data_IF_944813872549
#
_entry.id   IF_944813872549
#
_cell.length_a   1.000
_cell.length_b   1.000
_cell.length_c   1.000
_cell.angle_alpha   90.00
_cell.angle_beta   90.00
_cell.angle_gamma   90.00
#
_symmetry.space_group_name_H-M   'P 1'
#
loop_
_entity.id
_entity.type
_entity.pdbx_description
1 polymer ?
#
# COMPACT_ATOMS: atom_id res chain seq x y z
N UNK A 1 -42.09 -4.61 -19.17
CA UNK A 1 -42.19 -4.89 -17.82
C UNK A 1 -41.28 -6.25 -17.60
N UNK A 2 -40.00 -6.46 -17.84
CA UNK A 2 -38.96 -7.32 -17.44
C UNK A 2 -37.94 -6.95 -16.66
N UNK A 3 -37.39 -5.91 -16.55
CA UNK A 3 -36.30 -5.40 -15.87
C UNK A 3 -36.56 -5.47 -14.39
N UNK A 4 -37.62 -5.29 -13.95
CA UNK A 4 -38.28 -5.49 -12.16
C UNK A 4 -38.21 -6.80 -11.55
N UNK A 5 -38.67 -7.55 -12.56
CA UNK A 5 -38.32 -9.30 -12.52
C UNK A 5 -37.00 -10.08 -12.27
N UNK A 6 -35.87 -9.94 -12.57
CA UNK A 6 -34.54 -10.25 -12.45
C UNK A 6 -34.21 -9.68 -11.35
N UNK A 7 -34.43 -8.19 -11.23
CA UNK A 7 -33.81 -7.66 -10.06
C UNK A 7 -34.12 -8.23 -8.47
N UNK A 8 -35.40 -8.51 -8.34
CA UNK A 8 -36.20 -9.27 -7.28
C UNK A 8 -35.41 -10.72 -6.98
N UNK A 9 -35.47 -11.65 -8.23
CA UNK A 9 -34.84 -12.84 -8.83
C UNK A 9 -33.64 -12.86 -8.16
N UNK A 10 -32.75 -11.89 -8.22
CA UNK A 10 -30.94 -11.85 -7.72
C UNK A 10 -31.31 -11.80 -6.47
N UNK A 11 -31.79 -11.04 -5.87
CA UNK A 11 -32.25 -10.36 -4.18
C UNK A 11 -33.00 -11.52 -3.49
N UNK A 12 -33.69 -12.34 -3.90
CA UNK A 12 -34.80 -13.84 -3.32
C UNK A 12 -32.95 -14.83 -3.17
N UNK A 13 -32.59 -14.57 -4.33
CA UNK A 13 -31.42 -15.74 -4.51
C UNK A 13 -29.88 -15.70 -3.58
N UNK A 14 -29.93 -14.00 -3.31
CA UNK A 14 -28.86 -13.68 -2.69
C UNK A 14 -29.29 -13.87 -1.14
N UNK A 15 -30.75 -13.39 -0.90
CA UNK A 15 -31.12 -14.10 0.62
C UNK A 15 -30.94 -15.36 0.92
N UNK A 16 -31.58 -16.34 -0.16
CA UNK A 16 -31.42 -17.75 0.31
C UNK A 16 -30.34 -18.14 0.22
N UNK A 17 -29.19 -17.66 -0.18
CA UNK A 17 -27.77 -18.27 -0.29
C UNK A 17 -27.35 -17.63 1.38
N UNK A 18 -27.66 -16.33 1.21
CA UNK A 18 -27.23 -15.79 2.89
C UNK A 18 -27.93 -17.13 4.22
N UNK A 19 -29.12 -17.13 3.51
CA UNK A 19 -29.81 -18.19 5.07
C UNK A 19 -29.45 -19.32 4.89
N UNK A 20 -29.06 -20.39 3.45
CA UNK A 20 -28.49 -20.95 3.57
C UNK A 20 -26.98 -21.43 4.31
N UNK A 21 -26.44 -20.44 3.94
CA UNK A 21 -25.13 -20.12 4.51
C UNK A 21 -25.19 -20.25 5.91
N UNK A 22 -25.99 -19.42 6.21
CA UNK A 22 -26.32 -19.15 8.10
C UNK A 22 -27.17 -20.30 8.38
N UNK A 23 -27.87 -21.34 7.94
CA UNK A 23 -28.25 -22.84 8.79
C UNK A 23 -27.66 -23.78 8.45
N UNK A 24 -26.41 -23.89 7.89
CA UNK A 24 -25.22 -24.97 7.65
C UNK A 24 -23.86 -24.59 8.21
N UNK A 25 -24.19 -23.28 9.01
CA UNK A 25 -22.41 -22.44 9.36
C UNK A 25 -21.64 -24.01 9.65
N UNK A 26 -22.88 -25.00 10.53
CA UNK A 26 -21.89 -25.63 11.32
C UNK A 26 -21.07 -26.83 10.99
N UNK A 27 -21.62 -26.97 9.20
CA UNK A 27 -21.64 -28.08 8.32
C UNK A 27 -20.86 -27.98 7.62
N UNK A 28 -20.53 -26.44 7.01
CA UNK A 28 -19.38 -26.48 6.32
C UNK A 28 -18.03 -26.30 6.82
N UNK A 29 -17.95 -25.69 8.01
CA UNK A 29 -16.46 -26.34 8.60
C UNK A 29 -16.10 -27.42 8.13
N UNK A 30 -17.22 -28.51 8.38
CA UNK A 30 -16.21 -30.23 8.02
C UNK A 30 -15.85 -30.39 6.99
N UNK A 31 -16.52 -29.68 6.32
CA UNK A 31 -15.97 -29.94 4.57
C UNK A 31 -14.50 -29.08 4.07
N UNK A 32 -14.59 -28.17 4.87
CA UNK A 32 -13.20 -26.87 4.78
C UNK A 32 -11.70 -27.70 4.70
N UNK A 33 -11.76 -28.81 5.35
CA UNK A 33 -10.72 -29.50 5.54
C UNK A 33 -10.36 -30.75 4.87
N UNK A 34 -11.25 -30.93 3.51
CA UNK A 34 -11.21 -31.88 2.42
C UNK A 34 -10.21 -31.24 1.11
N UNK A 35 -9.14 -31.52 1.21
CA UNK A 35 -8.18 -31.25 0.43
C UNK A 35 -8.82 -30.82 -1.13
N UNK A 36 -9.76 -31.31 -1.23
CA UNK A 36 -10.12 -31.36 -2.43
C UNK A 36 -11.03 -30.23 -2.82
N UNK A 37 -11.63 -29.67 -1.45
CA UNK A 37 -12.30 -28.29 -1.32
C UNK A 37 -11.57 -27.46 -1.32
N UNK A 38 -10.73 -27.46 -0.53
CA UNK A 38 -9.90 -26.17 -0.60
C UNK A 38 -8.95 -25.81 -1.98
N UNK A 39 -8.89 -27.08 -2.42
CA UNK A 39 -8.54 -26.67 -4.20
C UNK A 39 -9.14 -26.25 -5.28
N UNK A 40 -10.16 -26.62 -5.32
CA UNK A 40 -11.62 -26.67 -6.09
C UNK A 40 -11.39 -25.04 -5.70
N UNK A 41 -11.72 -24.60 -4.24
CA UNK A 41 -11.98 -23.33 -4.29
C UNK A 41 -10.63 -22.26 -4.38
N UNK A 42 -9.39 -22.90 -4.31
CA UNK A 42 -8.17 -22.24 -5.12
C UNK A 42 -8.94 -21.93 -6.72
N UNK A 43 -8.85 -22.62 -6.94
CA UNK A 43 -8.92 -22.73 -8.55
C UNK A 43 -10.03 -21.70 -8.49
N UNK A 44 -11.12 -21.59 -8.05
CA UNK A 44 -12.35 -20.86 -8.46
C UNK A 44 -12.05 -19.51 -7.81
N UNK A 45 -11.43 -18.85 -6.87
CA UNK A 45 -10.84 -18.02 -6.49
C UNK A 45 -9.44 -16.98 -7.62
N UNK A 46 -8.63 -18.25 -8.11
CA UNK A 46 -8.09 -17.83 -9.03
C UNK A 46 -8.42 -17.09 -10.57
N UNK A 47 -9.36 -18.65 -10.53
CA UNK A 47 -10.38 -18.08 -11.68
C UNK A 47 -11.04 -16.60 -11.60
N UNK A 48 -11.44 -16.08 -10.65
CA UNK A 48 -12.26 -15.31 -10.41
C UNK A 48 -11.66 -14.13 -9.95
N UNK A 49 -10.02 -14.40 -9.60
CA UNK A 49 -8.99 -13.11 -10.22
C UNK A 49 -8.27 -12.86 -11.47
N UNK A 50 -8.65 -13.86 -12.29
CA UNK A 50 -8.13 -13.82 -13.30
C UNK A 50 -9.20 -13.31 -14.31
N UNK A 51 -10.33 -13.46 -14.04
CA UNK A 51 -11.31 -13.25 -14.96
C UNK A 51 -11.68 -11.41 -14.72
N UNK A 52 -11.85 -10.83 -13.13
CA UNK A 52 -11.35 -9.84 -12.70
C UNK A 52 -10.20 -8.86 -13.18
N UNK A 53 -9.13 -9.39 -13.28
CA UNK A 53 -7.86 -8.75 -13.78
C UNK A 53 -8.17 -8.71 -15.74
N UNK A 54 -8.78 -9.75 -15.96
CA UNK A 54 -9.35 -9.87 -17.72
C UNK A 54 -10.07 -8.81 -18.09
N UNK A 55 -11.16 -8.66 -17.03
CA UNK A 55 -12.18 -7.45 -17.06
C UNK A 55 -11.38 -6.02 -16.82
N UNK A 56 -10.63 -6.35 -16.17
CA UNK A 56 -10.04 -4.24 -15.72
C UNK A 56 -9.04 -4.14 -17.38
N UNK A 57 -8.39 -5.18 -17.95
CA UNK A 57 -7.55 -4.94 -18.74
C UNK A 57 -8.83 -4.35 -20.36
N UNK A 58 -9.77 -5.08 -19.90
CA UNK A 58 -11.21 -5.19 -21.21
C UNK A 58 -11.88 -3.89 -20.99
N UNK A 59 -12.26 -3.54 -19.61
CA UNK A 59 -12.89 -2.04 -19.28
C UNK A 59 -12.30 -0.51 -19.74
N UNK A 60 -11.58 -0.84 -20.80
CA UNK A 60 -11.36 0.65 -21.61
C UNK A 60 -12.71 0.46 -22.73
N UNK A 61 -13.83 0.46 -22.04
CA UNK A 61 -15.16 0.78 -22.42
C UNK A 61 -16.03 2.30 -22.01
N UNK A 62 -15.65 3.20 -22.48
CA UNK A 62 -15.94 5.02 -22.55
C UNK A 62 -17.83 4.12 -21.77
N UNK A 63 -18.09 4.53 -20.86
CA UNK A 63 -19.59 4.96 -20.55
C UNK A 63 -20.24 6.33 -21.09
N UNK A 64 -21.14 6.46 -21.80
CA UNK A 64 -21.59 8.04 -22.35
C UNK A 64 -22.33 8.62 -21.22
N UNK A 65 -21.60 9.36 -20.57
CA UNK A 65 -21.81 10.31 -19.93
C UNK A 65 -20.93 11.26 -19.10
N UNK A 66 -20.29 11.79 -20.13
CA UNK A 66 -18.96 12.72 -19.91
C UNK A 66 -19.18 13.85 -18.85
N UNK A 67 -19.42 13.92 -17.90
CA UNK A 67 -19.02 15.15 -16.60
C UNK A 67 -17.58 15.06 -16.83
N UNK A 68 -17.26 15.68 -17.85
CA UNK A 68 -16.25 16.69 -17.78
C UNK A 68 -15.76 17.02 -16.70
N UNK A 69 -14.72 16.83 -15.64
CA UNK A 69 -14.40 17.52 -14.07
C UNK A 69 -14.70 18.48 -14.42
N UNK A 70 -14.62 19.56 -12.91
CA UNK A 70 -15.36 20.76 -12.77
C UNK A 70 -13.47 20.83 -12.76
N UNK A 71 -12.86 22.00 -13.18
CA UNK A 71 -11.97 22.87 -13.23
C UNK A 71 -11.89 24.20 -12.44
N UNK A 72 -11.09 24.30 -11.42
CA UNK A 72 -11.11 25.49 -10.35
C UNK A 72 -9.85 26.13 -10.69
N UNK A 73 -9.86 27.49 -10.46
CA UNK A 73 -8.69 28.30 -10.42
C UNK A 73 -8.31 28.36 -8.62
N UNK A 74 -7.45 28.56 -8.62
CA UNK A 74 -6.49 28.52 -7.16
C UNK A 74 -7.08 29.78 -6.41
N UNK A 75 -7.98 30.60 -6.81
CA UNK A 75 -8.52 31.60 -6.50
C UNK A 75 -10.18 31.26 -5.77
N UNK A 76 -10.39 30.61 -6.80
CA UNK A 76 -11.42 29.61 -6.58
C UNK A 76 -11.50 28.73 -5.33
N UNK A 77 -10.49 27.96 -5.13
CA UNK A 77 -10.22 27.24 -4.51
C UNK A 77 -9.94 27.83 -2.76
N UNK A 78 -9.04 28.59 -2.70
CA UNK A 78 -8.89 29.45 -1.78
C UNK A 78 -10.04 30.07 -1.19
N UNK A 79 -11.17 30.18 -1.84
CA UNK A 79 -12.47 30.92 -0.78
C UNK A 79 -13.26 29.52 -0.20
N UNK A 80 -13.07 28.57 -0.14
CA UNK A 80 -13.34 27.62 0.43
C UNK A 80 -11.94 26.95 1.46
N UNK A 81 -12.04 27.67 2.63
CA UNK A 81 -10.93 27.52 3.30
C UNK A 81 -11.61 27.22 5.23
N UNK A 82 -13.01 27.19 4.68
CA UNK A 82 -13.50 26.74 6.22
C UNK A 82 -14.06 28.41 7.09
N UNK A 83 -13.34 28.87 6.96
CA UNK A 83 -13.24 30.51 7.72
C UNK A 83 -15.08 30.59 7.89
N UNK A 84 -15.38 32.58 8.46
CA UNK A 84 -16.57 32.58 8.48
C UNK A 84 -16.93 33.06 7.09
N UNK A 85 -18.13 32.61 6.60
CA UNK A 85 -18.46 33.26 5.45
C UNK A 85 -18.09 32.37 4.16
N UNK A 86 -17.21 31.40 4.52
CA UNK A 86 -16.55 30.09 3.31
C UNK A 86 -17.72 29.31 3.57
N UNK A 87 -18.21 28.59 1.82
CA UNK A 87 -18.99 28.19 1.12
C UNK A 87 -18.39 26.99 1.41
N UNK A 88 -17.45 26.22 2.24
CA UNK A 88 -17.20 24.95 2.54
C UNK A 88 -15.86 24.67 2.84
N UNK A 89 -15.32 23.13 3.04
CA UNK A 89 -14.10 23.60 3.81
C UNK A 89 -13.20 22.97 2.41
N UNK A 90 -12.53 22.76 1.30
CA UNK A 90 -11.71 22.01 0.19
C UNK A 90 -10.30 21.75 0.63
N UNK A 91 -9.92 20.76 -0.22
CA UNK A 91 -8.84 20.65 -0.10
C UNK A 91 -7.91 19.84 -1.39
N UNK A 92 -6.73 20.07 -1.83
CA UNK A 92 -6.38 19.69 -2.74
C UNK A 92 -5.42 18.97 -2.69
N UNK A 93 -4.68 17.85 -3.26
CA UNK A 93 -3.81 16.99 -3.46
C UNK A 93 -3.27 16.48 -4.64
N UNK A 94 -2.45 16.49 -5.28
CA UNK A 94 -1.85 15.88 -6.30
C UNK A 94 -3.37 16.92 -7.19
N UNK A 95 -3.70 18.17 -7.47
CA UNK A 95 -4.23 18.85 -8.01
C UNK A 95 -5.61 18.38 -8.21
N UNK A 96 -5.64 17.19 -7.35
CA UNK A 96 -7.69 16.80 -6.96
C UNK A 96 -8.29 17.69 -6.20
N UNK A 97 -9.28 18.29 -6.21
CA UNK A 97 -10.07 18.65 -5.48
C UNK A 97 -11.15 17.69 -4.61
N UNK A 98 -10.96 18.00 -3.21
CA UNK A 98 -12.00 16.87 -2.34
C UNK A 98 -12.64 18.02 -1.67
N UNK A 99 -14.06 17.82 -0.75
CA UNK A 99 -14.53 18.61 -0.01
C UNK A 99 -14.58 18.14 1.22
N UNK A 100 -13.86 18.43 2.16
CA UNK A 100 -13.85 18.18 3.22
C UNK A 100 -14.27 18.63 4.57
N UNK A 101 -15.53 18.99 4.60
CA UNK A 101 -16.26 20.06 5.42
C UNK A 101 -16.91 18.68 6.21
N UNK A 102 -17.21 17.43 6.27
CA UNK A 102 -17.69 16.52 7.20
C UNK A 102 -16.27 16.56 7.80
N UNK A 103 -14.78 16.81 7.58
CA UNK A 103 -13.72 16.63 8.62
C UNK A 103 -13.36 18.16 9.17
N UNK A 104 -14.63 19.08 9.65
CA UNK A 104 -14.64 20.83 9.82
C UNK A 104 -13.74 20.07 11.18
N UNK A 105 -13.46 19.34 12.02
CA UNK A 105 -12.88 19.49 13.10
C UNK A 105 -11.15 19.54 12.72
N UNK A 106 -10.92 19.05 11.82
CA UNK A 106 -9.48 18.90 11.28
C UNK A 106 -9.34 20.10 11.05
N UNK A 107 -9.89 20.63 9.67
CA UNK A 107 -9.54 21.34 8.59
C UNK A 107 -10.33 22.76 8.57
N UNK A 108 -11.23 22.72 9.57
CA UNK A 108 -11.82 24.38 9.35
C UNK A 108 -10.66 24.94 11.04
N UNK A 109 -11.58 26.16 10.96
CA UNK A 109 -10.43 27.12 11.86
C UNK A 109 -10.18 26.46 13.43
N UNK A 110 -8.82 26.65 14.15
CA UNK A 110 -8.81 26.09 14.72
C UNK A 110 -7.96 24.46 14.85
N UNK A 111 -8.32 23.91 13.73
CA UNK A 111 -7.97 22.36 13.43
C UNK A 111 -6.53 22.10 13.06
N UNK A 112 -6.20 21.12 13.54
CA UNK A 112 -4.64 20.70 13.31
C UNK A 112 -3.98 20.64 11.87
N UNK A 113 -5.17 20.78 11.04
CA UNK A 113 -4.70 20.28 9.64
C UNK A 113 -5.33 21.93 8.84
N UNK A 114 -5.88 22.89 9.22
CA UNK A 114 -6.44 24.20 8.91
C UNK A 114 -5.83 24.62 7.40
N UNK A 115 -4.40 24.75 7.72
CA UNK A 115 -3.36 24.90 7.00
C UNK A 115 -3.52 24.58 5.39
N UNK A 116 -4.39 23.38 5.31
CA UNK A 116 -4.54 22.49 4.16
C UNK A 116 -5.93 23.08 3.35
N UNK A 117 -6.94 23.84 4.05
CA UNK A 117 -7.75 24.20 3.51
C UNK A 117 -7.59 25.37 2.06
N UNK A 118 -8.61 25.46 1.61
CA UNK A 118 -8.42 26.28 -0.22
C UNK A 118 -7.37 26.20 -0.38
N UNK A 119 -5.93 24.95 -0.80
CA UNK A 119 -5.22 25.26 -1.23
C UNK A 119 -4.53 23.86 -1.85
N UNK A 120 -3.74 23.27 -2.67
CA UNK A 120 -2.75 22.16 -2.46
C UNK A 120 -1.48 22.37 -1.74
N UNK A 121 -1.95 21.40 -0.64
CA UNK A 121 -1.05 20.68 0.09
C UNK A 121 0.01 19.75 -0.23
N UNK A 122 -0.22 19.17 -0.93
CA UNK A 122 0.53 18.09 -1.46
C UNK A 122 1.51 17.42 -1.01
N UNK A 123 3.02 18.71 -0.42
CA UNK A 123 4.13 18.60 -0.03
C UNK A 123 4.24 18.36 1.46
N UNK A 124 3.22 18.98 2.16
CA UNK A 124 2.93 19.32 3.15
C UNK A 124 2.63 17.77 4.12
N UNK A 125 1.76 16.94 3.39
CA UNK A 125 1.43 15.72 3.71
C UNK A 125 2.20 14.62 4.57
N UNK A 126 3.66 14.90 4.13
CA UNK A 126 4.83 14.33 4.14
C UNK A 126 5.62 14.76 4.82
N UNK A 127 5.78 15.61 4.43
CA UNK A 127 7.11 16.87 5.28
C UNK A 127 6.80 17.25 6.27
N UNK A 128 5.29 17.00 6.66
CA UNK A 128 4.73 17.81 8.16
C UNK A 128 5.14 19.56 8.53
N UNK A 129 5.26 19.81 7.29
CA UNK A 129 5.76 21.72 6.63
C UNK A 129 4.16 22.41 6.71
N UNK A 130 3.43 22.47 8.26
CA UNK A 130 2.19 23.77 7.76
C UNK A 130 2.90 25.37 7.37
N UNK A 131 3.76 25.66 7.01
CA UNK A 131 4.32 26.84 6.93
C UNK A 131 3.89 27.44 5.18
N UNK A 132 3.79 28.08 5.00
CA UNK A 132 3.72 28.56 3.35
C UNK A 132 4.13 28.39 2.40
N UNK A 133 6.00 27.87 2.70
CA UNK A 133 6.63 27.34 2.04
C UNK A 133 6.66 25.85 2.01
N UNK A 134 6.01 25.62 3.20
CA UNK A 134 5.99 23.75 2.82
C UNK A 134 4.56 23.16 2.56
N UNK A 135 3.32 24.31 2.66
CA UNK A 135 1.92 24.43 1.81
C UNK A 135 1.81 24.32 0.23
N UNK A 136 2.91 23.61 -0.26
CA UNK A 136 3.35 23.69 -1.79
C UNK A 136 2.65 22.29 -2.47
N UNK A 137 2.25 22.92 -3.78
CA UNK A 137 2.02 21.59 -4.55
C UNK A 137 2.90 21.19 -5.10
N UNK A 138 4.28 21.69 -5.12
CA UNK A 138 5.77 20.69 -5.52
C UNK A 138 6.20 20.01 -5.03
N UNK A 139 6.18 19.13 -5.48
CA UNK A 139 6.54 17.26 -4.94
C UNK A 139 8.21 16.99 -5.18
N UNK A 140 8.98 17.93 -6.07
CA UNK A 140 10.37 17.83 -6.65
C UNK A 140 11.22 17.61 -5.11
N UNK A 141 11.75 16.48 -5.45
CA UNK A 141 12.93 16.41 -4.61
C UNK A 141 12.50 15.70 -3.14
N UNK A 142 10.98 15.24 -3.43
CA UNK A 142 10.88 14.21 -2.19
C UNK A 142 11.26 12.93 -2.57
N UNK A 143 11.51 11.72 -1.51
CA UNK A 143 12.12 10.50 -1.81
C UNK A 143 10.97 9.55 -2.24
N UNK A 144 11.21 8.23 -2.64
CA UNK A 144 10.37 7.56 -2.77
C UNK A 144 9.27 6.84 -2.13
N UNK A 145 9.71 7.20 -0.60
CA UNK A 145 8.85 6.79 0.34
C UNK A 145 7.73 7.63 0.83
N UNK A 146 8.47 8.84 0.37
CA UNK A 146 7.54 10.23 0.70
C UNK A 146 6.65 9.99 -0.63
N UNK A 147 7.01 9.86 -2.04
CA UNK A 147 6.03 10.23 -2.97
C UNK A 147 4.95 8.59 -2.76
N UNK A 148 5.69 7.56 -2.54
CA UNK A 148 4.41 6.39 -1.78
C UNK A 148 3.51 7.06 -1.01
N UNK A 149 3.68 7.87 0.06
CA UNK A 149 3.20 8.42 0.98
C UNK A 149 1.88 9.33 0.26
N UNK A 150 1.84 10.19 -0.34
CA UNK A 150 1.15 11.33 -1.36
C UNK A 150 0.03 10.26 -1.65
N UNK A 151 0.84 9.32 -2.38
CA UNK A 151 -0.26 8.45 -3.38
C UNK A 151 -1.15 7.75 -2.23
N UNK A 152 -0.76 7.19 -0.99
CA UNK A 152 -1.58 6.48 0.52
C UNK A 152 -2.35 7.67 0.33
N UNK A 153 -2.50 9.27 0.90
CA UNK A 153 -3.05 9.94 0.92
C UNK A 153 -3.96 10.14 0.16
N UNK A 154 -3.82 10.68 -1.06
CA UNK A 154 -4.56 10.54 -2.13
C UNK A 154 -5.23 9.77 -2.35
N UNK A 155 -5.49 8.29 -2.27
CA UNK A 155 -5.92 7.23 -2.15
C UNK A 155 -7.10 7.16 -0.89
N UNK A 156 -6.56 7.89 0.31
CA UNK A 156 -7.56 8.02 1.06
C UNK A 156 -8.62 9.20 0.96
N UNK A 157 -7.89 10.37 0.49
CA UNK A 157 -8.64 11.36 -0.03
C UNK A 157 -9.97 10.77 -0.81
N UNK A 158 -10.21 10.30 -1.62
CA UNK A 158 -10.34 9.60 -3.08
C UNK A 158 -11.62 8.77 -2.53
N UNK A 159 -11.54 8.14 -1.61
CA UNK A 159 -12.39 7.18 -0.73
C UNK A 159 -12.72 7.53 0.81
N UNK A 160 -12.52 8.83 1.51
CA UNK A 160 -12.73 9.17 2.37
C UNK A 160 -13.44 10.59 2.39
N UNK A 161 -13.55 11.30 1.52
CA UNK A 161 -13.61 12.75 1.06
C UNK A 161 -14.34 12.71 -0.76
N UNK A 162 -15.30 13.61 -0.41
CA UNK A 162 -16.30 14.14 -1.65
C UNK A 162 -15.45 14.55 -2.90
N UNK A 163 -14.74 13.95 -3.91
CA UNK A 163 -14.22 14.38 -5.36
C UNK A 163 -15.15 15.58 -5.82
N UNK A 164 -14.64 17.00 -6.29
CA UNK A 164 -15.00 18.07 -6.51
C UNK A 164 -14.77 18.05 -8.22
N UNK A 165 -13.25 17.66 -8.56
CA UNK A 165 -12.69 18.14 -9.49
C UNK A 165 -11.30 18.63 -9.54
N UNK A 166 -10.69 19.33 -10.71
CA UNK A 166 -9.43 19.17 -10.52
C UNK A 166 -9.21 20.88 -10.53
N UNK A 167 -7.83 21.33 -9.86
CA UNK A 167 -7.32 22.48 -9.61
C UNK A 167 -6.43 22.63 -11.12
N UNK A 168 -6.17 23.41 -11.81
CA UNK A 168 -5.85 23.93 -13.09
C UNK A 168 -4.67 24.84 -12.37
N UNK A 169 -3.09 24.27 -12.75
CA UNK A 169 -1.71 24.75 -12.44
C UNK A 169 -0.86 23.43 -12.60
N UNK A 170 -0.28 23.30 -11.57
CA UNK A 170 0.83 22.22 -12.14
C UNK A 170 0.49 21.25 -12.55
N UNK A 171 -0.44 20.25 -11.64
CA UNK A 171 -0.85 18.84 -12.10
C UNK A 171 -2.00 19.14 -13.40
N UNK A 172 -2.75 19.86 -13.84
CA UNK A 172 -3.97 20.13 -14.83
C UNK A 172 -3.61 21.21 -16.01
N UNK A 173 -4.04 21.37 -16.93
CA UNK A 173 -3.94 22.86 -18.05
C UNK A 173 -5.51 23.30 -17.37
N UNK A 174 -5.22 24.59 -18.19
CA UNK A 174 -6.77 24.81 -18.40
C UNK A 174 -8.12 24.52 -19.25
N UNK A 175 -7.38 23.10 -19.51
CA UNK A 175 -8.48 22.20 -20.52
C UNK A 175 -8.46 20.65 -19.51
N UNK A 176 -8.24 20.88 -18.13
CA UNK A 176 -8.16 19.67 -17.81
C UNK A 176 -7.07 18.49 -17.61
N UNK A 177 -6.49 18.37 -18.97
CA UNK A 177 -5.56 17.51 -19.35
C UNK A 177 -4.39 17.85 -18.30
N UNK A 178 -3.82 16.51 -18.08
CA UNK A 178 -2.63 15.99 -17.70
C UNK A 178 -1.86 16.68 -17.89
N UNK A 179 -0.58 18.03 -16.95
CA UNK A 179 0.45 18.38 -17.33
C UNK A 179 1.68 17.17 -17.09
N UNK A 180 2.92 17.64 -18.06
CA UNK A 180 4.28 16.84 -18.12
C UNK A 180 4.76 16.71 -16.18
N UNK A 181 4.27 17.39 -15.57
CA UNK A 181 4.88 17.65 -14.27
C UNK A 181 3.99 16.31 -13.31
N UNK A 182 2.47 16.24 -13.60
CA UNK A 182 1.93 15.00 -13.30
C UNK A 182 2.42 14.16 -13.93
N UNK A 183 2.83 14.03 -14.92
CA UNK A 183 2.99 12.63 -15.97
C UNK A 183 4.17 12.03 -14.83
N UNK A 184 5.14 13.11 -14.87
CA UNK A 184 6.25 12.82 -14.22
C UNK A 184 6.28 12.21 -13.21
N UNK A 185 5.55 13.03 -12.07
CA UNK A 185 4.85 12.54 -10.60
C UNK A 185 4.40 11.34 -10.69
N UNK A 186 4.10 10.90 -11.21
CA UNK A 186 2.98 9.72 -11.54
C UNK A 186 3.80 8.46 -11.87
N UNK A 187 4.67 8.61 -12.71
CA UNK A 187 6.04 7.81 -13.08
C UNK A 187 6.36 7.57 -11.69
N UNK A 188 7.57 8.40 -11.37
CA UNK A 188 7.95 8.27 -9.94
C UNK A 188 7.52 7.80 -8.74
N UNK A 189 5.81 7.85 -8.98
CA UNK A 189 5.01 7.12 -7.96
C UNK A 189 4.65 6.09 -8.11
N UNK A 190 4.80 5.35 -9.04
CA UNK A 190 4.87 3.83 -9.81
C UNK A 190 6.11 3.13 -9.52
N UNK A 191 7.12 3.64 -10.14
CA UNK A 191 8.49 3.02 -9.51
C UNK A 191 8.64 3.14 -7.71
N UNK A 192 8.48 3.87 -7.30
CA UNK A 192 8.51 4.26 -5.80
C UNK A 192 7.63 2.41 -5.33
N UNK A 193 6.50 2.89 -5.56
CA UNK A 193 5.35 1.93 -5.04
C UNK A 193 5.75 0.06 -5.25
N UNK A 194 5.99 0.34 -6.71
CA UNK A 194 6.67 -1.11 -7.40
C UNK A 194 8.12 -1.39 -6.37
N UNK A 195 8.98 -0.33 -6.45
CA UNK A 195 10.41 -0.66 -5.11
C UNK A 195 9.64 -1.28 -3.77
N UNK A 196 8.76 -0.47 -3.41
CA UNK A 196 8.53 -0.81 -1.84
C UNK A 196 7.63 -2.39 -1.72
N UNK A 197 7.07 -2.54 -2.69
CA UNK A 197 6.14 -4.32 -3.29
C UNK A 197 7.76 -5.08 -3.05
N UNK A 198 8.29 -4.56 -4.18
CA UNK A 198 9.48 -6.04 -4.28
C UNK A 198 10.23 -5.46 -2.84
N UNK A 199 10.57 -4.55 -2.17
CA UNK A 199 10.93 -4.57 -1.01
C UNK A 199 10.23 -5.51 0.00
N UNK A 200 9.22 -5.26 0.24
CA UNK A 200 7.74 -6.05 1.00
C UNK A 200 7.87 -7.69 0.36
N UNK A 201 8.24 -8.02 -0.53
CA UNK A 201 8.12 -9.40 -1.02
C UNK A 201 9.72 -9.62 -0.14
N UNK A 202 10.42 -9.23 -1.03
CA UNK A 202 11.66 -9.70 -0.51
C UNK A 202 12.25 -9.71 1.23
N UNK A 203 11.34 -8.91 2.16
CA UNK A 203 11.17 -9.02 3.68
C UNK A 203 10.36 -10.20 4.01
N UNK A 204 9.43 -10.45 3.17
CA UNK A 204 8.32 -11.64 3.64
C UNK A 204 9.04 -12.70 3.40
N UNK A 205 9.85 -13.09 2.19
CA UNK A 205 10.59 -14.08 1.66
C UNK A 205 12.18 -14.37 2.61
N UNK A 206 12.91 -13.21 2.86
CA UNK A 206 13.82 -13.50 4.02
C UNK A 206 13.45 -12.33 4.68
N UNK A 207 12.97 -12.48 5.86
CA UNK A 207 12.84 -11.31 7.09
C UNK A 207 14.25 -10.84 8.13
N UNK A 208 13.86 -9.78 8.04
CA UNK A 208 15.28 -9.53 8.70
C UNK A 208 15.11 -10.28 10.71
N UNK A 209 16.80 -10.33 10.50
CA UNK A 209 16.98 -10.81 11.92
C UNK A 209 16.56 -9.94 13.28
N UNK A 210 16.63 -9.94 14.34
CA UNK A 210 16.64 -9.31 15.74
C UNK A 210 18.12 -9.14 15.75
N UNK A 211 18.66 -7.80 15.88
CA UNK A 211 20.06 -7.71 16.29
C UNK A 211 20.35 -7.01 17.78
N UNK A 212 21.50 -6.92 18.31
CA UNK A 212 21.81 -5.89 19.66
C UNK A 212 23.61 -6.02 19.37
N UNK A 213 23.22 -4.97 19.96
CA UNK A 213 25.25 -4.49 19.96
C UNK A 213 25.67 -3.98 21.09
N UNK A 214 26.68 -4.50 22.12
CA UNK A 214 27.19 -4.40 22.84
C UNK A 214 28.95 -3.65 22.49
N UNK A 215 29.48 -2.69 23.28
CA UNK A 215 30.33 -2.15 23.29
C UNK A 215 31.77 -3.19 23.69
N UNK A 216 31.72 -4.73 24.22
CA UNK A 216 32.09 -5.56 25.21
C UNK A 216 32.23 -6.86 24.46
N UNK A 217 30.71 -6.97 23.57
CA UNK A 217 30.74 -8.44 22.89
C UNK A 217 30.08 -8.33 21.43
N UNK A 218 30.01 -7.08 21.12
CA UNK A 218 29.58 -6.88 19.61
C UNK A 218 28.56 -6.95 19.28
N UNK A 219 28.52 -6.98 17.92
CA UNK A 219 27.12 -7.49 17.26
C UNK A 219 26.36 -8.73 17.85
N UNK A 220 25.12 -9.03 18.31
CA UNK A 220 24.45 -10.21 17.79
C UNK A 220 23.33 -10.22 17.23
N UNK A 221 23.01 -11.44 16.46
CA UNK A 221 21.74 -11.54 15.32
C UNK A 221 21.00 -12.59 15.74
N UNK A 222 19.96 -12.78 16.02
CA UNK A 222 18.94 -14.02 15.76
C UNK A 222 17.57 -13.29 15.24
N UNK A 223 17.08 -15.00 15.55
CA UNK A 223 16.22 -15.35 14.71
C UNK A 223 15.08 -16.01 15.58
N UNK A 224 13.68 -15.37 15.77
CA UNK A 224 12.65 -16.05 16.18
C UNK A 224 11.26 -15.97 15.78
N UNK A 225 10.18 -16.46 16.30
CA UNK A 225 8.83 -16.47 15.50
C UNK A 225 7.99 -14.90 15.21
N UNK A 226 9.00 -13.77 15.71
CA UNK A 226 8.82 -12.29 15.60
C UNK A 226 10.07 -11.99 15.19
N UNK A 227 10.66 -11.60 14.56
CA UNK A 227 12.12 -10.54 13.86
C UNK A 227 11.47 -9.57 12.66
N UNK A 228 12.68 -8.79 12.81
CA UNK A 228 12.18 -7.78 12.13
C UNK A 228 10.47 -7.21 11.38
N UNK A 229 9.41 -7.38 12.69
CA UNK A 229 8.60 -6.51 12.75
C UNK A 229 8.07 -8.05 12.06
N UNK A 230 7.93 -9.12 11.47
CA UNK A 230 7.02 -9.82 10.71
C UNK A 230 6.90 -11.18 11.84
N UNK A 231 5.79 -11.29 11.99
CA UNK A 231 5.13 -12.77 12.58
C UNK A 231 5.03 -13.89 12.25
N UNK A 232 5.57 -14.98 12.17
CA UNK A 232 5.56 -16.64 11.81
C UNK A 232 5.47 -17.60 12.73
N UNK A 233 5.17 -18.68 11.80
CA UNK A 233 5.03 -20.05 12.45
C UNK A 233 6.35 -20.64 12.69
N UNK A 234 7.43 -19.85 12.24
CA UNK A 234 8.47 -20.70 12.24
C UNK A 234 9.63 -19.46 12.60
N UNK A 235 11.04 -19.90 13.26
CA UNK A 235 11.98 -19.34 13.75
C UNK A 235 13.14 -18.92 13.10
N UNK A 236 14.09 -19.77 12.49
CA UNK A 236 14.51 -20.25 11.46
C UNK A 236 16.24 -19.57 12.03
N UNK A 237 17.10 -19.65 11.04
CA UNK A 237 18.31 -19.10 11.70
C UNK A 237 18.85 -18.00 10.72
N UNK A 238 20.23 -17.19 11.36
CA UNK A 238 20.64 -15.82 10.66
C UNK A 238 21.53 -16.56 9.77
N UNK A 239 21.02 -15.99 8.46
CA UNK A 239 22.11 -15.50 7.26
C UNK A 239 22.20 -14.26 6.65
N UNK A 240 23.43 -14.31 6.31
CA UNK A 240 23.59 -13.00 5.30
C UNK A 240 22.48 -13.07 4.45
N UNK A 241 22.18 -12.16 3.92
CA UNK A 241 21.84 -11.96 2.56
C UNK A 241 22.01 -10.68 2.20
N UNK A 242 22.33 -11.01 0.65
CA UNK A 242 22.48 -9.91 -0.30
C UNK A 242 21.38 -9.70 -1.36
N UNK A 243 20.70 -8.52 -1.47
CA UNK A 243 19.94 -7.87 -2.30
C UNK A 243 20.26 -8.44 -3.85
N UNK A 244 19.65 -8.59 -5.06
CA UNK A 244 20.40 -8.93 -6.31
C UNK A 244 20.84 -7.74 -6.76
N UNK A 245 22.63 -7.84 -7.16
CA UNK A 245 23.29 -6.37 -7.89
C UNK A 245 23.79 -5.73 -6.40
N UNK A 246 23.51 -6.27 -5.73
CA UNK A 246 23.86 -5.54 -4.45
C UNK A 246 24.97 -6.15 -3.80
N UNK A 247 26.35 -5.55 -3.63
CA UNK A 247 27.51 -6.00 -2.76
C UNK A 247 27.58 -6.25 -0.97
N UNK A 248 26.83 -5.69 -0.43
CA UNK A 248 26.09 -5.24 0.71
C UNK A 248 25.05 -6.47 1.02
N UNK A 249 25.03 -6.80 2.50
CA UNK A 249 24.46 -7.78 2.88
C UNK A 249 23.52 -7.35 4.29
N UNK A 250 22.33 -7.90 4.41
CA UNK A 250 21.86 -7.34 5.98
C UNK A 250 21.95 -8.99 6.26
N UNK A 251 21.35 -9.01 7.63
CA UNK A 251 20.89 -10.12 8.44
C UNK A 251 19.44 -10.28 7.60
N UNK A 252 19.38 -11.96 7.45
CA UNK A 252 17.90 -12.62 6.98
C UNK A 252 17.70 -13.86 8.25
N UNK A 253 16.38 -14.05 8.16
CA UNK A 253 15.92 -15.23 9.12
C UNK A 253 15.91 -16.01 7.84
N UNK A 254 16.36 -17.67 8.21
CA UNK A 254 16.06 -18.20 6.60
C UNK A 254 15.50 -19.72 7.59
N UNK A 255 14.44 -20.18 7.06
CA UNK A 255 13.90 -21.97 7.75
C UNK A 255 14.89 -22.75 7.05
N UNK A 256 15.42 -23.53 7.76
CA UNK A 256 16.09 -24.80 7.29
C UNK A 256 14.66 -26.02 7.87
N UNK A 257 14.61 -26.61 6.74
CA UNK A 257 13.57 -27.87 6.61
C UNK A 257 14.74 -29.21 7.18
N UNK A 258 14.00 -30.20 8.06
CA UNK A 258 14.97 -30.77 8.89
C UNK A 258 15.67 -31.70 7.97
N UNK A 259 16.90 -31.89 8.31
CA UNK A 259 18.05 -33.07 7.96
C UNK A 259 19.00 -32.20 6.48
N UNK A 260 19.63 -31.41 7.03
CA UNK A 260 20.67 -31.34 6.57
C UNK A 260 21.49 -31.87 6.77
N UNK A 261 21.85 -33.26 6.49
CA UNK A 261 23.08 -33.93 7.09
C UNK A 261 24.50 -32.92 5.92
N UNK A 262 25.13 -33.02 6.78
CA UNK A 262 26.57 -32.54 6.79
C UNK A 262 26.85 -31.48 5.05
N UNK A 263 26.39 -30.44 4.43
CA UNK A 263 27.34 -29.87 3.35
C UNK A 263 28.62 -29.57 3.12
N UNK A 264 28.86 -31.13 2.65
CA UNK A 264 30.24 -31.29 1.55
C UNK A 264 29.90 -30.45 0.59
N UNK A 265 30.24 -29.28 -0.25
CA UNK A 265 30.30 -29.17 -1.27
C UNK A 265 28.69 -28.18 -1.73
N UNK A 266 29.18 -26.85 -2.40
CA UNK A 266 28.76 -26.27 -3.25
C UNK A 266 27.53 -25.71 -3.60
N UNK A 267 26.57 -25.96 -2.95
CA UNK A 267 25.16 -24.96 -2.62
C UNK A 267 25.61 -23.46 -2.61
N UNK A 268 26.29 -23.10 -4.09
CA UNK A 268 26.49 -21.95 -4.79
C UNK A 268 24.85 -21.67 -4.99
N UNK A 269 23.39 -21.44 -3.94
CA UNK A 269 22.37 -21.16 -5.05
C UNK A 269 21.74 -20.01 -4.27
N UNK A 270 22.12 -18.74 -4.45
CA UNK A 270 21.74 -17.90 -4.03
C UNK A 270 22.25 -16.94 -3.18
N UNK A 271 21.78 -15.75 -2.89
CA UNK A 271 22.00 -14.22 -2.37
C UNK A 271 21.95 -14.84 -0.71
N UNK A 272 22.08 -15.89 -0.14
CA UNK A 272 21.98 -16.10 1.39
C UNK A 272 23.62 -17.29 1.20
N UNK A 273 24.04 -16.68 2.55
CA UNK A 273 25.58 -17.25 3.17
C UNK A 273 25.32 -16.72 4.40
N UNK A 274 25.98 -18.18 4.94
CA UNK A 274 25.99 -18.66 6.27
C UNK A 274 27.35 -17.50 7.28
N UNK A 275 27.25 -16.67 8.62
CA UNK A 275 27.97 -16.36 9.21
C UNK A 275 28.96 -17.36 9.58
N UNK A 276 29.84 -16.60 9.37
CA UNK A 276 31.24 -17.26 9.95
C UNK A 276 31.62 -17.75 11.73
N UNK A 277 31.69 -18.78 12.01
CA UNK A 277 31.54 -19.25 13.59
C UNK A 277 30.77 -19.19 13.84
N UNK A 278 29.21 -19.28 13.20
CA UNK A 278 27.75 -19.52 13.74
C UNK A 278 27.30 -20.83 13.25
N UNK A 279 27.05 -22.10 14.16
CA UNK A 279 26.68 -22.93 13.83
C UNK A 279 25.27 -23.27 13.02
N UNK A 280 25.36 -24.03 11.71
CA UNK A 280 24.29 -23.87 10.76
C UNK A 280 22.71 -24.21 11.59
N UNK A 281 22.98 -24.56 12.57
CA UNK A 281 21.03 -24.55 13.07
C UNK A 281 21.22 -23.68 14.04
N UNK A 282 22.04 -22.94 14.74
CA UNK A 282 21.98 -22.05 15.52
C UNK A 282 21.11 -20.33 15.27
N UNK A 283 20.05 -20.44 15.63
CA UNK A 283 18.78 -19.58 15.82
C UNK A 283 19.49 -17.69 16.37
N UNK A 284 21.00 -18.38 17.11
CA UNK A 284 21.69 -16.53 16.98
C UNK A 284 23.10 -17.11 17.12
N UNK A 285 23.05 -15.63 16.24
CA UNK A 285 25.04 -15.61 16.07
C UNK A 285 25.46 -14.49 16.52
N UNK A 286 26.70 -14.57 16.87
CA UNK A 286 27.46 -13.34 17.51
C UNK A 286 28.46 -12.88 15.80
N UNK A 287 28.66 -11.21 15.34
CA UNK A 287 28.86 -11.02 14.16
C UNK A 287 30.04 -10.47 14.19
N UNK A 288 31.46 -10.65 14.50
CA UNK A 288 32.64 -10.01 13.96
C UNK A 288 32.26 -9.16 12.95
N UNK A 289 32.67 -8.07 12.90
CA UNK A 289 32.11 -6.56 12.26
C UNK A 289 33.97 -6.89 11.11
#
# INVERSE_FOLDING_TARGET
MSFKAATVGVLFLAISVTYLHEYHRDKIMILSNITIVKRSLAVIHDFIVKLSSKISLSVHHSNPKDKTDRLFSTEEVAKFNGEEGSPGIYLVILGKVYDVSRGSKHYGPGGSYHAFAGRDASRAFVTGDFSENGTTDDVTGLTPDDLKSIQDWSQFYHNEYTYKGKLIGRYYNSEGDRTDYYNEVERLIKVASEASAAQNADYQKYPPCNAEWTPEAGSRVWCSNRSGGIERDWVGVPRKYYKPGSDSYRCACIQIHGEATHPDSKQKKGNVIEYKDCPPSSESCRVKD
#
